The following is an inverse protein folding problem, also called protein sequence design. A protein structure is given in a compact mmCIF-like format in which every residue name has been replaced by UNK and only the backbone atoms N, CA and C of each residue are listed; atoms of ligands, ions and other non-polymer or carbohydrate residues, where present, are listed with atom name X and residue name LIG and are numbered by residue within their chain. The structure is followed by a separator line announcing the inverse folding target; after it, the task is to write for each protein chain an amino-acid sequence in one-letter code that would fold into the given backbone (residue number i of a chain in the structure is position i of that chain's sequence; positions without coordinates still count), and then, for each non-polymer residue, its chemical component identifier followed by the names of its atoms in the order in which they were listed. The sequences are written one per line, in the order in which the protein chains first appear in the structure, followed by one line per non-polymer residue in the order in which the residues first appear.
data_IF_238802105839
#
_entry.id   IF_238802105839
#
_cell.length_a   1.000
_cell.length_b   1.000
_cell.length_c   1.000
_cell.angle_alpha   90.00
_cell.angle_beta   90.00
_cell.angle_gamma   90.00
#
_symmetry.space_group_name_H-M   'P 1'
#
loop_
_entity.id
_entity.type
_entity.pdbx_description
1 polymer ?
#
# COMPACT_ATOMS: atom_id res chain seq x y z
N UNK A 1 -6.40 -25.12 4.65
CA UNK A 1 -7.58 -25.88 4.76
C UNK A 1 -8.31 -24.34 4.26
N UNK A 2 -8.69 -24.60 2.98
CA UNK A 2 -9.45 -23.34 2.27
C UNK A 2 -11.13 -23.60 2.65
N UNK A 3 -11.78 -22.49 3.85
CA UNK A 3 -12.65 -22.44 3.96
C UNK A 3 -13.81 -22.26 3.13
N UNK A 4 -14.60 -23.14 2.67
CA UNK A 4 -15.61 -22.74 1.14
C UNK A 4 -16.38 -21.78 1.74
N UNK A 5 -17.02 -21.37 2.63
CA UNK A 5 -17.77 -19.90 2.63
C UNK A 5 -17.38 -19.09 2.42
N UNK A 6 -15.67 -18.39 2.52
CA UNK A 6 -14.50 -17.67 2.02
C UNK A 6 -14.60 -17.69 0.79
N UNK A 7 -13.97 -19.03 0.07
CA UNK A 7 -13.42 -18.98 -1.09
C UNK A 7 -14.29 -19.10 -1.99
N UNK A 8 -15.48 -19.17 -1.79
CA UNK A 8 -16.36 -19.25 -3.03
C UNK A 8 -18.27 -18.02 -2.98
N UNK A 9 -16.90 -17.04 -1.73
CA UNK A 9 -18.19 -15.91 -1.49
C UNK A 9 -18.11 -15.20 -2.84
N UNK A 10 -18.97 -14.35 -3.44
CA UNK A 10 -19.43 -12.96 -4.30
C UNK A 10 -18.06 -12.09 -4.04
N UNK A 11 -17.37 -12.05 -3.14
CA UNK A 11 -16.24 -10.93 -2.61
C UNK A 11 -15.21 -11.59 -2.65
N UNK A 12 -15.07 -12.81 -2.70
CA UNK A 12 -13.83 -13.51 -3.45
C UNK A 12 -13.48 -13.79 -4.68
N UNK A 13 -14.75 -13.92 -6.10
CA UNK A 13 -14.88 -13.97 -7.14
C UNK A 13 -14.09 -12.61 -7.52
N UNK A 14 -15.17 -11.58 -7.17
CA UNK A 14 -14.87 -10.16 -7.72
C UNK A 14 -13.01 -9.64 -7.17
N UNK A 15 -12.66 -10.43 -6.55
CA UNK A 15 -10.64 -10.54 -6.20
C UNK A 15 -9.92 -11.22 -7.20
N UNK A 16 -10.48 -12.68 -7.76
CA UNK A 16 -10.45 -13.03 -8.95
C UNK A 16 -10.29 -12.12 -10.39
N UNK A 17 -11.49 -11.76 -10.41
CA UNK A 17 -11.73 -10.77 -11.84
C UNK A 17 -11.17 -9.64 -11.69
N UNK A 18 -10.76 -8.69 -10.26
CA UNK A 18 -10.16 -7.66 -10.65
C UNK A 18 -8.34 -7.69 -10.74
N UNK A 19 -7.84 -8.69 -10.22
CA UNK A 19 -6.64 -9.53 -10.08
C UNK A 19 -5.73 -9.73 -11.59
N UNK A 20 -7.19 -10.53 -12.32
CA UNK A 20 -7.33 -11.12 -13.38
C UNK A 20 -6.97 -9.49 -14.86
N UNK A 21 -7.72 -9.20 -14.52
CA UNK A 21 -7.78 -7.71 -15.19
C UNK A 21 -6.54 -6.68 -14.73
N UNK A 22 -5.97 -6.81 -13.84
CA UNK A 22 -4.98 -5.68 -13.18
C UNK A 22 -3.90 -6.74 -14.11
N UNK A 23 -3.71 -7.62 -14.21
CA UNK A 23 -2.25 -8.41 -14.90
C UNK A 23 -2.43 -8.11 -16.27
N UNK A 24 -3.15 -8.20 -16.92
CA UNK A 24 -3.53 -7.89 -18.33
C UNK A 24 -3.22 -5.78 -18.62
N UNK A 25 -3.56 -5.40 -17.67
CA UNK A 25 -3.69 -3.70 -18.21
C UNK A 25 -1.80 -3.50 -17.91
N UNK A 26 -1.63 -3.74 -16.45
CA UNK A 26 0.16 -3.59 -15.94
C UNK A 26 1.05 -3.64 -16.84
N UNK A 27 1.38 -4.64 -17.79
CA UNK A 27 2.43 -4.41 -18.66
C UNK A 27 2.40 -3.11 -19.43
N UNK A 28 1.54 -2.73 -19.79
CA UNK A 28 1.01 -1.22 -20.61
C UNK A 28 1.70 -0.04 -20.26
N UNK A 29 1.90 0.17 -18.92
CA UNK A 29 2.35 0.84 -18.30
C UNK A 29 3.02 0.98 -17.50
N UNK A 30 3.64 -0.07 -16.43
CA UNK A 30 4.23 -0.51 -15.25
C UNK A 30 6.02 -0.14 -15.84
N UNK A 31 6.20 -0.83 -16.56
CA UNK A 31 7.97 -0.49 -17.16
C UNK A 31 8.07 0.56 -17.54
N UNK A 32 7.17 1.38 -18.23
CA UNK A 32 7.85 2.89 -18.59
C UNK A 32 7.39 3.42 -17.42
N UNK A 33 6.51 3.37 -16.87
CA UNK A 33 6.85 4.35 -15.63
C UNK A 33 7.59 4.16 -14.30
N UNK A 34 7.54 3.15 -13.91
CA UNK A 34 9.20 2.64 -12.75
C UNK A 34 10.18 3.10 -13.27
N UNK A 35 10.44 2.59 -14.35
CA UNK A 35 11.77 3.50 -14.92
C UNK A 35 11.55 4.59 -15.40
N UNK A 36 11.10 5.46 -15.66
CA UNK A 36 11.10 6.87 -15.82
C UNK A 36 11.09 7.66 -14.27
N UNK A 37 10.33 7.31 -13.74
CA UNK A 37 10.36 7.67 -12.27
C UNK A 37 11.50 7.53 -11.29
N UNK A 38 11.43 6.23 -11.30
CA UNK A 38 12.90 5.70 -10.74
C UNK A 38 14.24 6.17 -11.12
N UNK A 39 14.54 6.60 -12.16
CA UNK A 39 15.93 7.17 -13.23
C UNK A 39 15.62 8.46 -12.73
N UNK A 40 14.48 8.93 -13.01
CA UNK A 40 14.69 10.83 -13.09
C UNK A 40 15.08 11.25 -11.05
N UNK A 41 14.07 10.25 -10.04
CA UNK A 41 14.44 10.16 -8.77
C UNK A 41 15.95 10.04 -8.44
N UNK A 42 16.49 9.26 -9.07
CA UNK A 42 17.80 8.52 -8.97
C UNK A 42 19.10 10.43 -9.39
N UNK A 43 18.93 10.05 -10.62
CA UNK A 43 19.25 10.99 -11.29
C UNK A 43 19.47 12.61 -10.54
N UNK A 44 18.01 12.97 -9.79
CA UNK A 44 18.00 14.28 -9.12
C UNK A 44 18.75 13.85 -7.96
N UNK A 45 18.47 12.98 -6.89
CA UNK A 45 19.34 12.40 -5.86
C UNK A 45 20.97 12.63 -5.98
N UNK A 46 21.82 12.26 -7.50
CA UNK A 46 22.69 12.62 -7.96
C UNK A 46 23.60 13.94 -7.84
N UNK A 47 22.58 14.57 -8.76
CA UNK A 47 23.03 15.71 -9.18
C UNK A 47 23.07 16.86 -8.05
N UNK A 48 21.84 16.92 -7.22
CA UNK A 48 21.89 17.40 -5.80
C UNK A 48 22.50 17.45 -5.03
N UNK A 49 23.42 16.01 -4.64
CA UNK A 49 24.40 15.65 -3.71
C UNK A 49 25.70 16.24 -4.27
N UNK A 50 25.73 15.71 -5.79
CA UNK A 50 27.14 16.88 -6.56
C UNK A 50 27.71 18.20 -6.17
N UNK A 51 25.70 18.33 -6.30
CA UNK A 51 26.05 20.12 -6.04
C UNK A 51 26.60 20.81 -4.66
N UNK A 52 25.80 19.96 -3.76
CA UNK A 52 25.77 20.14 -2.12
C UNK A 52 27.47 19.73 -1.58
N UNK A 53 28.07 18.27 -2.41
CA UNK A 53 28.72 17.98 -1.27
C UNK A 53 30.13 17.63 -2.24
N UNK A 54 29.75 17.99 -3.33
CA UNK A 54 30.68 16.94 -4.65
C UNK A 54 30.64 15.65 -5.08
N UNK A 55 32.15 15.45 -5.82
CA UNK A 55 31.62 14.15 -6.17
C UNK A 55 31.42 13.39 -4.85
N UNK A 56 31.18 11.82 -5.03
CA UNK A 56 31.21 11.11 -3.94
C UNK A 56 31.83 10.64 -3.32
N UNK A 57 32.21 9.95 -2.11
CA UNK A 57 33.60 9.33 -1.66
C UNK A 57 33.46 7.90 -2.36
N UNK A 58 33.47 7.31 -3.21
CA UNK A 58 33.60 6.18 -3.78
C UNK A 58 33.89 5.03 -2.47
N UNK A 59 33.36 4.51 -2.11
CA UNK A 59 33.31 3.57 -0.56
C UNK A 59 33.33 2.48 -1.82
N UNK A 60 33.69 1.43 -1.00
CA UNK A 60 34.10 0.13 -1.21
C UNK A 60 32.60 -0.68 -0.96
N UNK A 61 31.91 -1.40 -1.42
CA UNK A 61 30.22 -2.20 -1.60
C UNK A 61 30.78 -3.26 -0.13
N UNK A 62 30.09 -3.17 0.81
CA UNK A 62 29.97 -4.43 1.36
C UNK A 62 28.86 -5.01 1.95
N UNK A 63 28.39 -5.97 2.33
CA UNK A 63 27.27 -6.28 2.86
C UNK A 63 27.15 -5.69 4.12
N UNK A 64 27.40 -4.91 4.73
CA UNK A 64 27.14 -3.94 5.88
C UNK A 64 26.42 -2.66 4.98
N UNK A 65 27.07 -2.25 3.74
CA UNK A 65 26.51 -1.32 2.78
C UNK A 65 25.21 -2.11 1.84
N UNK A 66 25.36 -2.51 1.77
CA UNK A 66 24.07 -3.74 1.12
C UNK A 66 22.60 -3.70 2.06
N UNK A 67 22.87 -4.39 3.17
CA UNK A 67 22.15 -4.06 4.22
C UNK A 67 21.27 -2.83 4.52
N UNK A 68 21.91 -2.05 4.82
CA UNK A 68 21.78 -0.52 5.12
C UNK A 68 20.69 0.09 3.81
N UNK A 69 21.35 0.24 2.67
CA UNK A 69 20.35 0.23 0.84
C UNK A 69 19.24 -0.43 1.16
N UNK A 70 18.92 -1.62 1.86
CA UNK A 70 18.03 -2.30 2.07
C UNK A 70 16.99 -1.86 3.08
N UNK A 71 17.42 -1.17 4.15
CA UNK A 71 16.72 -1.03 5.40
C UNK A 71 16.39 0.59 4.60
N UNK A 72 17.15 1.65 4.39
CA UNK A 72 16.85 2.61 4.20
C UNK A 72 15.66 2.38 2.92
N UNK A 73 15.72 1.88 1.83
CA UNK A 73 14.86 1.17 1.20
C UNK A 73 13.97 0.98 1.51
N UNK A 74 13.82 0.29 2.24
CA UNK A 74 12.41 -0.13 3.04
C UNK A 74 11.92 0.89 3.78
N UNK A 75 12.45 1.55 4.52
CA UNK A 75 11.67 2.86 5.48
C UNK A 75 11.09 3.80 4.58
N UNK A 76 11.97 4.17 3.35
CA UNK A 76 11.37 5.15 2.45
C UNK A 76 10.17 4.50 1.29
N UNK A 77 10.63 3.27 1.29
CA UNK A 77 9.04 2.69 0.58
C UNK A 77 7.97 2.89 1.65
N UNK A 78 8.18 2.32 2.54
CA UNK A 78 7.20 2.21 3.41
C UNK A 78 6.23 3.54 4.00
N UNK A 79 7.15 4.55 4.40
CA UNK A 79 6.91 6.33 3.90
C UNK A 79 5.96 6.82 2.85
N UNK A 80 6.58 6.36 2.00
CA UNK A 80 5.98 6.77 0.65
C UNK A 80 4.40 6.28 0.48
N UNK A 81 4.24 4.52 0.68
CA UNK A 81 3.41 3.97 0.77
C UNK A 81 2.14 4.32 1.99
N UNK A 82 2.92 4.80 2.93
CA UNK A 82 1.77 5.63 4.26
C UNK A 82 1.40 6.93 3.69
N UNK A 83 1.82 7.94 3.14
CA UNK A 83 1.73 9.16 2.90
C UNK A 83 0.18 8.99 1.52
N UNK A 84 0.48 8.00 0.59
CA UNK A 84 -0.22 7.74 -0.47
C UNK A 84 -1.36 6.98 0.43
N UNK A 85 -1.26 5.80 0.85
CA UNK A 85 -2.31 5.49 1.33
C UNK A 85 -3.16 6.27 2.80
N UNK A 86 -2.37 7.56 3.65
CA UNK A 86 -2.58 8.40 4.49
C UNK A 86 -4.08 9.01 3.19
N UNK A 87 -3.13 9.69 2.19
CA UNK A 87 -3.88 10.63 1.57
C UNK A 87 -5.31 10.18 0.72
N UNK A 88 -5.34 8.86 0.36
CA UNK A 88 -6.53 8.01 -0.15
C UNK A 88 -7.73 7.85 0.54
N UNK A 89 -7.03 8.23 2.41
CA UNK A 89 -8.24 7.55 3.22
C UNK A 89 -8.91 9.27 3.92
N UNK A 90 -8.10 10.14 3.35
CA UNK A 90 -8.31 11.78 4.07
C UNK A 90 -8.64 12.97 2.55
N UNK A 91 -8.49 12.28 1.53
CA UNK A 91 -8.76 13.08 0.00
C UNK A 91 -10.24 12.18 -0.84
N UNK A 92 -11.32 13.29 -0.65
CA UNK A 92 -12.94 11.98 -0.76
C UNK A 92 -12.26 11.74 -2.28
N UNK A 93 -11.69 12.20 -3.53
CA UNK A 93 -11.59 11.81 -5.19
C UNK A 93 -10.33 10.36 -4.70
N UNK A 94 -9.85 10.70 -3.73
CA UNK A 94 -8.86 9.16 -3.70
C UNK A 94 -9.80 8.30 -3.38
N UNK A 95 -10.34 8.54 -1.97
CA UNK A 95 -10.98 7.38 -1.47
C UNK A 95 -12.10 7.11 -2.47
N UNK A 96 -12.50 7.62 -3.21
CA UNK A 96 -13.71 6.53 -4.86
C UNK A 96 -12.98 5.65 -5.35
N UNK A 97 -11.82 5.97 -5.48
CA UNK A 97 -10.95 4.49 -6.08
C UNK A 97 -10.59 3.79 -4.72
N UNK A 98 -9.76 4.06 -3.97
CA UNK A 98 -9.12 3.01 -2.77
C UNK A 98 -10.74 1.93 -1.96
N UNK A 99 -11.73 2.91 -1.62
CA UNK A 99 -12.67 2.04 -1.04
C UNK A 99 -13.43 0.64 -1.61
N UNK A 100 -12.80 0.36 -2.99
CA UNK A 100 -12.37 -0.62 -3.67
C UNK A 100 -11.81 -1.56 -3.34
N UNK A 101 -10.94 -1.77 -3.01
CA UNK A 101 -9.83 -1.95 -1.72
C UNK A 101 -10.81 -2.81 -0.67
N UNK A 102 -11.25 -1.44 0.71
CA UNK A 102 -12.05 -1.80 0.91
C UNK A 102 -13.23 -2.47 1.28
N UNK A 103 -13.81 -2.67 -0.16
CA UNK A 103 -15.07 -3.47 -0.07
C UNK A 103 -15.09 -4.47 -0.37
N UNK A 104 -14.12 -5.50 0.16
CA UNK A 104 -13.86 -6.82 0.35
C UNK A 104 -14.62 -7.70 1.41
N UNK A 105 -15.41 -8.06 1.96
CA UNK A 105 -16.42 -9.06 2.60
C UNK A 105 -15.63 -9.81 3.45
N UNK A 106 -15.21 -10.81 2.53
CA UNK A 106 -14.08 -11.85 3.11
C UNK A 106 -12.64 -11.48 2.54
N UNK A 107 -11.72 -11.76 3.28
CA UNK A 107 -10.38 -11.70 3.37
C UNK A 107 -9.42 -12.60 2.35
N UNK A 108 -8.91 -12.67 1.81
CA UNK A 108 -7.93 -13.85 0.63
C UNK A 108 -6.65 -13.58 0.23
N UNK A 109 -5.83 -14.19 0.17
CA UNK A 109 -4.51 -13.81 -0.54
C UNK A 109 -5.02 -13.12 -1.67
N UNK A 110 -5.83 -13.23 -2.86
CA UNK A 110 -5.94 -12.17 -3.90
C UNK A 110 -6.79 -10.74 -3.46
N UNK A 111 -7.22 -10.48 -2.50
CA UNK A 111 -8.10 -9.16 -1.71
C UNK A 111 -6.43 -8.09 -2.14
N UNK A 112 -5.83 -8.61 -1.48
CA UNK A 112 -4.34 -7.98 -1.92
C UNK A 112 -4.72 -7.24 -3.55
N UNK A 113 -5.26 -7.58 -4.33
CA UNK A 113 -5.35 -6.93 -5.71
C UNK A 113 -6.41 -6.54 -6.22
N UNK A 114 -7.07 -6.57 -4.81
CA UNK A 114 -8.46 -5.87 -5.05
C UNK A 114 -8.21 -4.49 -5.30
N UNK A 115 -8.12 -3.73 -6.52
CA UNK A 115 -7.40 -2.54 -6.73
C UNK A 115 -8.30 -2.09 -7.57
N UNK A 116 -8.73 -0.96 -7.63
CA UNK A 116 -9.19 0.16 -8.81
C UNK A 116 -7.64 0.49 -9.57
N UNK A 117 -7.64 -0.35 -10.91
CA UNK A 117 -6.90 0.21 -11.79
C UNK A 117 -5.73 1.33 -12.35
N UNK A 118 -6.76 2.38 -11.60
CA UNK A 118 -6.11 3.46 -11.54
C UNK A 118 -4.97 3.42 -10.07
N UNK A 119 -4.87 2.96 -9.25
CA UNK A 119 -4.07 2.90 -7.92
C UNK A 119 -2.64 1.92 -8.44
N UNK A 120 -2.98 1.09 -9.02
CA UNK A 120 -1.84 0.26 -9.44
C UNK A 120 -0.91 1.80 -10.21
N UNK A 121 -0.70 2.46 -10.80
CA UNK A 121 0.21 3.49 -11.25
C UNK A 121 0.83 4.33 -10.36
N UNK A 122 -0.05 4.56 -9.52
CA UNK A 122 0.02 5.31 -8.14
C UNK A 122 0.51 5.43 -6.95
N UNK A 123 0.50 3.82 -6.86
CA UNK A 123 1.83 2.84 -5.84
C UNK A 123 3.09 2.85 -6.41
N UNK A 124 2.89 2.06 -7.97
CA UNK A 124 3.89 1.71 -8.60
C UNK A 124 5.23 2.98 -8.90
N UNK A 125 4.30 4.34 -9.24
CA UNK A 125 5.70 6.06 -9.21
C UNK A 125 5.78 6.11 -7.70
N UNK A 126 4.96 5.66 -6.87
CA UNK A 126 5.38 6.08 -5.13
C UNK A 126 6.53 4.97 -5.24
N UNK A 127 6.67 3.64 -5.16
CA UNK A 127 7.37 2.85 -5.46
C UNK A 127 8.81 3.15 -6.36
N UNK A 128 8.48 3.62 -7.19
CA UNK A 128 9.55 4.04 -7.91
C UNK A 128 10.72 5.15 -7.45
N UNK A 129 9.92 6.04 -6.90
CA UNK A 129 10.38 6.98 -6.18
C UNK A 129 11.33 6.95 -5.25
N UNK A 130 10.62 5.86 -4.30
CA UNK A 130 11.34 5.71 -3.02
C UNK A 130 12.74 4.65 -3.51
N UNK A 131 12.71 3.98 -4.35
CA UNK A 131 13.97 2.85 -4.85
C UNK A 131 14.94 4.08 -5.77
N UNK A 132 14.22 4.81 -6.46
CA UNK A 132 15.40 6.09 -6.96
C UNK A 132 16.28 7.11 -5.80
N UNK A 133 15.40 7.17 -4.68
CA UNK A 133 16.28 7.91 -4.26
C UNK A 133 16.66 7.72 -3.40
N UNK A 134 16.77 6.09 -2.69
CA UNK A 134 17.80 5.61 -1.92
C UNK A 134 18.58 4.59 -3.26
N UNK A 135 18.46 4.40 -3.84
CA UNK A 135 19.49 4.19 -5.56
C UNK A 135 20.16 5.48 -5.53
N UNK A 136 19.32 6.45 -5.99
CA UNK A 136 20.50 7.52 -6.26
C UNK A 136 21.54 7.97 -5.29
N UNK A 137 21.46 7.45 -3.39
CA UNK A 137 21.80 8.08 -2.88
C UNK A 137 23.13 6.84 -2.50
N UNK A 138 22.89 6.16 -2.63
CA UNK A 138 23.99 4.54 -2.25
C UNK A 138 24.78 4.36 -3.87
N UNK A 139 24.15 5.27 -5.00
CA UNK A 139 25.04 5.43 -6.00
C UNK A 139 26.39 6.33 -6.28
N UNK A 140 25.64 7.70 -5.38
CA UNK A 140 26.82 8.28 -4.94
C UNK A 140 27.90 8.50 -4.13
N UNK A 141 27.12 7.11 -3.06
CA UNK A 141 28.30 6.93 -1.75
C UNK A 141 29.22 6.16 -1.99
N UNK A 142 28.98 4.68 -2.90
CA UNK A 142 30.14 3.63 -2.89
C UNK A 142 30.31 3.79 -4.57
N UNK A 143 31.48 3.28 -4.72
CA UNK A 143 32.57 3.47 -5.81
C UNK A 143 31.84 2.20 -7.09
N UNK A 144 31.39 0.92 -6.38
CA UNK A 144 31.36 0.06 -7.40
C UNK A 144 29.57 0.04 -8.01
N UNK A 145 29.57 -0.04 -9.21
CA UNK A 145 28.09 -1.01 -9.71
C UNK A 145 26.88 -1.34 -8.71
N UNK A 146 26.16 -0.19 -7.83
CA UNK A 146 25.59 -1.34 -6.38
C UNK A 146 24.30 -2.42 -7.20
N UNK A 147 24.86 -3.27 -8.75
CA UNK A 147 24.26 -4.21 -8.76
C UNK A 147 24.26 -5.02 -7.67
N UNK A 148 25.05 -5.50 -6.99
CA UNK A 148 24.99 -6.51 -6.03
C UNK A 148 23.98 -6.04 -4.71
N UNK A 149 24.17 -4.38 -4.80
CA UNK A 149 23.27 -4.23 -3.13
C UNK A 149 21.68 -4.18 -3.80
N UNK A 150 21.81 -4.05 -5.12
CA UNK A 150 20.53 -4.07 -5.46
C UNK A 150 19.57 -5.70 -5.71
N UNK A 151 20.91 -6.55 -6.00
CA UNK A 151 20.23 -7.58 -6.03
C UNK A 151 19.73 -8.16 -4.84
N UNK A 152 21.06 -7.63 -3.71
CA UNK A 152 20.68 -8.26 -2.24
C UNK A 152 19.11 -7.50 -2.04
N UNK A 153 19.05 -6.56 -2.43
CA UNK A 153 17.76 -5.58 -1.64
C UNK A 153 16.31 -6.25 -2.26
N UNK A 154 16.28 -6.51 -3.43
CA UNK A 154 15.44 -7.18 -4.19
C UNK A 154 15.48 -8.63 -3.63
N UNK A 155 16.49 -9.49 -2.79
CA UNK A 155 15.77 -10.87 -2.28
C UNK A 155 14.87 -10.17 -0.74
N UNK A 156 16.12 -9.42 -0.18
CA UNK A 156 15.47 -8.89 1.10
C UNK A 156 14.07 -8.60 0.85
N UNK A 157 13.74 -7.60 -0.19
CA UNK A 157 12.14 -6.88 -0.19
C UNK A 157 11.38 -8.53 -0.76
N UNK A 158 11.70 -9.32 -1.54
CA UNK A 158 10.64 -10.87 -1.77
C UNK A 158 10.28 -11.77 -0.97
N UNK A 159 11.37 -11.55 0.10
CA UNK A 159 11.42 -12.46 1.67
C UNK A 159 10.45 -11.36 2.65
N UNK A 160 10.49 -10.37 2.59
CA UNK A 160 9.42 -9.34 3.49
C UNK A 160 8.02 -9.54 2.58
N UNK A 161 8.44 -9.09 1.51
CA UNK A 161 6.46 -8.83 1.17
C UNK A 161 5.79 -10.05 0.76
N UNK A 162 7.05 -11.08 0.55
CA UNK A 162 6.00 -12.67 -0.05
C UNK A 162 5.58 -13.57 1.16
N UNK A 163 5.87 -13.34 2.36
CA UNK A 163 5.63 -13.27 3.90
C UNK A 163 4.44 -12.53 4.12
N UNK A 164 5.08 -11.28 4.56
CA UNK A 164 3.87 -10.28 5.07
C UNK A 164 3.02 -9.80 4.79
N UNK A 165 3.03 -9.90 3.00
CA UNK A 165 2.11 -8.77 2.27
C UNK A 165 0.92 -9.87 2.01
N UNK A 166 0.99 -11.11 1.85
CA UNK A 166 0.16 -12.12 1.60
C UNK A 166 -0.54 -12.88 2.40
N UNK A 167 -0.10 -12.62 3.60
CA UNK A 167 -0.83 -12.93 4.80
C UNK A 167 -1.79 -11.71 5.40
N UNK A 168 -1.51 -10.29 5.27
CA UNK A 168 -2.20 -9.49 5.52
C UNK A 168 -3.06 -9.64 5.31
N UNK A 169 -4.23 -10.16 3.97
CA UNK A 169 -5.17 -10.27 3.53
C UNK A 169 -5.79 -11.51 3.51
N UNK A 170 -5.20 -12.35 4.25
CA UNK A 170 -5.24 -14.11 4.51
C UNK A 170 -6.29 -14.14 5.67
N UNK A 171 -7.66 -15.00 5.23
CA UNK A 171 -8.66 -15.03 6.52
C UNK A 171 -7.99 -15.66 7.78
N UNK A 172 -6.84 -15.92 8.00
CA UNK A 172 -6.48 -16.31 9.63
C UNK A 172 -5.74 -14.81 9.54
N UNK A 173 -6.17 -14.62 11.23
CA UNK A 173 -5.27 -13.88 11.68
C UNK A 173 -4.59 -13.79 12.54
N UNK A 174 -3.45 -13.46 12.29
CA UNK A 174 -1.60 -13.25 12.68
C UNK A 174 -1.71 -12.01 13.72
N UNK A 175 -2.05 -12.55 15.13
CA UNK A 175 -1.41 -11.60 16.16
C UNK A 175 0.31 -11.55 16.39
N UNK A 176 1.19 -10.56 16.42
CA UNK A 176 2.34 -10.30 16.79
C UNK A 176 2.04 -10.23 18.55
N UNK A 177 3.20 -9.97 19.14
CA UNK A 177 3.38 -9.38 20.51
C UNK A 177 2.88 -8.16 20.33
N UNK A 178 2.62 -7.75 21.31
CA UNK A 178 1.98 -6.08 21.29
C UNK A 178 3.53 -5.51 21.33
N UNK A 179 4.57 -6.00 21.96
CA UNK A 179 5.76 -4.77 21.85
C UNK A 179 6.33 -4.95 20.07
N UNK A 180 6.48 -6.08 19.53
CA UNK A 180 6.16 -5.96 17.98
C UNK A 180 5.59 -5.53 16.96
N UNK A 181 4.28 -5.75 17.18
CA UNK A 181 3.40 -4.84 16.84
C UNK A 181 3.71 -3.34 17.20
N UNK A 182 4.35 -2.70 17.54
CA UNK A 182 4.17 -1.55 17.78
C UNK A 182 5.73 -0.95 16.87
N UNK A 183 6.52 -2.11 16.26
CA UNK A 183 7.40 -1.62 15.29
C UNK A 183 6.88 -2.27 13.81
N UNK A 184 6.25 -3.52 13.67
CA UNK A 184 5.77 -3.97 12.34
C UNK A 184 4.43 -4.07 12.69
N UNK A 185 3.87 -4.02 11.35
CA UNK A 185 2.66 -4.33 10.47
C UNK A 185 1.95 -5.89 10.94
N UNK A 186 1.63 -6.55 12.16
CA UNK A 186 0.69 -7.66 12.27
C UNK A 186 -0.42 -7.66 11.03
N UNK A 187 -0.26 -8.82 10.45
CA UNK A 187 -1.96 -9.25 9.67
C UNK A 187 -3.11 -8.55 9.99
N UNK A 188 -3.26 -8.89 11.32
CA UNK A 188 -4.27 -8.44 12.23
C UNK A 188 -4.67 -6.82 12.12
N UNK A 189 -3.47 -6.52 12.37
CA UNK A 189 -3.65 -4.73 12.22
C UNK A 189 -4.31 -4.33 10.97
N UNK A 190 -3.97 -4.81 10.00
CA UNK A 190 -4.19 -4.78 8.48
C UNK A 190 -5.75 -5.40 8.44
N UNK A 191 -6.45 -6.29 9.15
CA UNK A 191 -7.77 -6.93 9.01
C UNK A 191 -8.53 -5.41 9.97
N UNK A 192 -8.05 -5.32 10.87
CA UNK A 192 -9.02 -3.94 11.51
C UNK A 192 -8.94 -3.31 10.65
N UNK A 193 -8.04 -2.64 9.68
CA UNK A 193 -7.68 -1.33 8.90
C UNK A 193 -8.92 -1.50 7.96
N UNK A 194 -9.06 -2.79 7.25
CA UNK A 194 -10.14 -3.08 6.71
C UNK A 194 -11.83 -3.14 7.07
N UNK A 195 -11.99 -3.12 8.43
CA UNK A 195 -13.17 -2.77 9.26
C UNK A 195 -13.99 -1.34 9.15
N UNK A 196 -15.20 -1.76 8.99
CA UNK A 196 -16.21 -0.87 8.78
C UNK A 196 -16.13 -0.14 9.94
N UNK A 197 -16.56 -0.55 11.30
CA UNK A 197 -16.14 0.21 12.34
C UNK A 197 -15.64 1.41 12.42
N UNK A 198 -15.86 2.44 13.08
CA UNK A 198 -15.84 3.79 13.07
C UNK A 198 -14.69 3.89 14.27
N UNK A 199 -14.34 3.16 15.06
CA UNK A 199 -12.90 3.36 15.74
C UNK A 199 -11.85 2.42 15.17
N UNK A 200 -12.19 2.16 13.65
CA UNK A 200 -10.84 1.28 12.88
C UNK A 200 -10.61 2.18 12.04
N UNK A 201 -11.09 2.92 11.63
CA UNK A 201 -11.38 3.74 10.42
C UNK A 201 -9.86 4.67 10.77
N UNK A 202 -8.81 4.76 9.44
CA UNK A 202 -7.84 5.73 8.93
C UNK A 202 -7.03 5.06 10.28
N UNK A 203 -6.53 3.73 10.59
CA UNK A 203 -5.88 3.56 11.37
C UNK A 203 -4.66 2.18 10.35
N UNK A 204 -3.57 2.05 11.02
CA UNK A 204 -2.81 0.77 10.62
C UNK A 204 -2.54 1.23 9.02
N UNK A 205 -1.88 2.21 8.34
CA UNK A 205 -1.97 2.56 6.83
C UNK A 205 -0.50 2.31 6.26
N UNK A 206 0.27 1.79 7.07
CA UNK A 206 1.72 1.61 6.60
C UNK A 206 1.74 0.45 5.93
N UNK A 207 2.66 -0.01 5.51
CA UNK A 207 2.61 -1.61 4.60
C UNK A 207 3.31 -2.53 5.45
N UNK A 208 4.48 -2.31 6.01
CA UNK A 208 5.70 -2.74 6.65
C UNK A 208 5.68 -2.82 7.92
N UNK A 209 6.44 -1.95 8.01
CA UNK A 209 6.53 -0.92 9.88
C UNK A 209 5.46 -0.24 10.38
N UNK A 210 5.19 -0.51 12.10
CA UNK A 210 4.13 0.25 12.27
C UNK A 210 4.86 1.70 13.10
N UNK A 211 6.28 1.91 12.37
CA UNK A 211 7.05 3.07 12.84
C UNK A 211 5.99 4.56 12.41
N UNK A 212 5.64 4.78 11.48
CA UNK A 212 4.79 6.09 10.36
C UNK A 212 3.90 5.68 11.49
N UNK A 213 2.82 4.76 11.51
CA UNK A 213 1.44 5.21 12.39
C UNK A 213 1.82 5.20 13.35
N UNK A 214 3.13 5.23 14.28
CA UNK A 214 3.20 5.41 15.59
C UNK A 214 3.48 7.05 15.71
N UNK A 215 4.14 7.46 14.69
CA UNK A 215 4.75 8.87 14.41
C UNK A 215 3.79 9.75 13.90
N UNK A 216 2.62 9.10 13.48
CA UNK A 216 1.78 10.14 13.12
C UNK A 216 0.13 9.98 13.31
N UNK A 217 0.30 9.35 14.80
CA UNK A 217 -0.68 8.70 15.50
C UNK A 217 -1.98 8.12 15.10
N UNK A 218 -2.02 6.92 13.65
CA UNK A 218 -2.68 6.08 13.26
C UNK A 218 -2.33 4.59 13.64
N UNK A 219 -1.53 4.40 15.02
CA UNK A 219 -1.53 2.96 15.12
C UNK A 219 -2.87 2.26 16.07
N UNK A 220 -3.09 1.46 15.89
CA UNK A 220 -4.29 0.75 16.28
C UNK A 220 -3.55 -0.62 16.32
N UNK A 221 -3.68 -1.39 18.03
CA UNK A 221 -3.06 -2.82 18.33
C UNK A 221 -4.45 -3.18 18.35
N UNK A 222 -4.87 -4.03 17.64
CA UNK A 222 -6.17 -4.81 18.20
C UNK A 222 -6.02 -5.63 19.10
N UNK A 223 -7.25 -6.05 20.36
CA UNK A 223 -7.40 -6.74 21.29
C UNK A 223 -7.14 -8.41 20.82
N UNK A 224 -7.29 -9.39 21.10
CA UNK A 224 -6.95 -10.57 20.88
C UNK A 224 -8.19 -11.24 19.88
N UNK A 225 -9.40 -10.94 20.80
CA UNK A 225 -10.55 -11.48 20.18
C UNK A 225 -11.74 -9.96 19.92
N UNK A 226 -10.77 -9.11 19.30
CA UNK A 226 -11.51 -8.06 18.89
C UNK A 226 -12.37 -8.41 17.72
N UNK A 227 -13.94 -7.91 17.45
CA UNK A 227 -14.36 -7.53 16.84
C UNK A 227 -14.49 -6.93 15.27
N UNK A 228 -13.99 -7.37 14.06
CA UNK A 228 -13.57 -7.05 12.77
C UNK A 228 -14.28 -7.38 11.39
N UNK A 229 -15.44 -6.39 11.70
CA UNK A 229 -16.29 -7.40 10.45
C UNK A 229 -15.89 -6.07 9.21
N UNK A 230 -15.43 -6.74 8.19
CA UNK A 230 -14.52 -6.38 5.95
C UNK A 230 -15.66 -5.90 5.97
N UNK A 231 -15.40 -4.94 5.05
CA UNK A 231 -16.22 -4.49 3.94
C UNK A 231 -16.66 -2.81 3.81
N UNK A 232 -17.91 -2.51 3.08
CA UNK A 232 -18.01 -0.99 3.46
C UNK A 232 -19.24 -0.82 3.85
N UNK A 233 -19.76 -1.92 5.02
CA UNK A 233 -20.78 -1.86 5.54
C UNK A 233 -22.34 -1.84 4.85
N UNK A 234 -23.20 -2.55 5.88
CA UNK A 234 -24.17 -2.75 5.20
C UNK A 234 -25.47 -2.09 4.03
N UNK A 235 -24.94 -0.44 4.65
CA UNK A 235 -25.65 0.75 3.48
C UNK A 235 -24.96 0.56 1.93
N UNK A 236 -23.56 0.18 2.20
CA UNK A 236 -23.16 0.58 0.57
C UNK A 236 -22.68 -1.09 0.13
N UNK A 237 -22.74 -1.53 0.85
CA UNK A 237 -21.69 -3.36 0.28
C UNK A 237 -22.27 -3.45 -0.95
N UNK A 238 -23.49 -3.45 -1.43
CA UNK A 238 -24.29 -4.26 -2.52
C UNK A 238 -23.67 -3.06 -3.81
N UNK A 239 -23.48 -2.31 -3.71
CA UNK A 239 -22.85 -1.30 -4.61
C UNK A 239 -21.66 -1.74 -5.42
N UNK A 240 -21.04 -3.15 -5.02
CA UNK A 240 -19.46 -3.24 -4.84
C UNK A 240 -19.30 -4.53 -5.29
N UNK A 241 -20.45 -5.59 -5.43
CA UNK A 241 -20.38 -6.88 -5.24
C UNK A 241 -20.38 -7.33 -6.62
N UNK A 242 -19.82 -6.62 -7.76
CA UNK A 242 -19.14 -7.15 -9.46
C UNK A 242 -18.48 -6.54 -9.48
N UNK A 243 -17.64 -6.80 -10.70
CA UNK A 243 -16.77 -6.40 -11.67
C UNK A 243 -17.04 -4.81 -11.97
N UNK A 244 -17.65 -5.04 -12.50
CA UNK A 244 -18.08 -3.46 -13.44
C UNK A 244 -18.78 -2.25 -12.38
N UNK A 245 -18.93 -2.99 -11.27
CA UNK A 245 -19.08 -1.90 -10.07
C UNK A 245 -17.98 -1.06 -8.82
N UNK A 246 -16.96 -2.01 -9.72
CA UNK A 246 -15.58 -1.87 -8.66
C UNK A 246 -14.55 -0.99 -9.60
N UNK A 247 -14.99 -1.21 -11.14
CA UNK A 247 -14.15 -0.38 -12.16
C UNK A 247 -15.03 0.63 -12.71
N UNK A 248 -15.78 0.86 -12.57
CA UNK A 248 -16.87 1.97 -13.34
C UNK A 248 -17.41 2.88 -12.03
N UNK A 249 -17.62 2.36 -11.46
CA UNK A 249 -18.35 2.95 -10.09
C UNK A 249 -17.56 3.65 -9.75
N UNK A 250 -16.44 4.07 -9.45
CA UNK A 250 -15.65 5.19 -8.64
C UNK A 250 -15.71 6.12 -10.12
N UNK A 251 -15.95 6.32 -10.93
CA UNK A 251 -15.98 7.29 -11.80
C UNK A 251 -17.78 7.75 -11.89
N UNK A 252 -18.41 7.18 -11.79
CA UNK A 252 -20.04 7.54 -11.48
C UNK A 252 -20.16 8.41 -10.26
N UNK A 253 -19.00 8.06 -9.27
CA UNK A 253 -19.10 8.79 -7.93
C UNK A 253 -18.34 10.02 -7.87
N UNK A 254 -17.02 10.06 -8.59
CA UNK A 254 -16.47 11.40 -9.09
C UNK A 254 -17.42 12.53 -9.73
N UNK A 255 -18.29 11.80 -11.13
CA UNK A 255 -19.02 12.73 -11.56
C UNK A 255 -20.71 13.07 -10.75
N UNK A 256 -20.56 12.29 -9.57
CA UNK A 256 -21.52 12.99 -8.84
C UNK A 256 -20.81 13.82 -8.35
N UNK A 257 -20.03 13.56 -7.07
CA UNK A 257 -19.01 14.77 -6.10
C UNK A 257 -19.15 16.34 -7.52
N UNK A 258 -18.90 16.04 -8.58
CA UNK A 258 -18.59 17.38 -9.66
C UNK A 258 -19.81 17.90 -9.68
N UNK A 259 -21.23 17.05 -9.75
CA UNK A 259 -22.68 18.07 -9.88
C UNK A 259 -22.89 18.04 -8.46
N UNK A 260 -22.52 17.92 -7.46
CA UNK A 260 -23.26 18.71 -6.22
C UNK A 260 -24.00 17.57 -6.10
N UNK A 261 -24.06 15.95 -6.73
CA UNK A 261 -25.05 14.56 -5.80
C UNK A 261 -24.31 14.85 -4.11
N UNK A 262 -25.42 13.96 -3.94
CA UNK A 262 -25.33 13.24 -2.75
C UNK A 262 -24.22 12.23 -2.64
N UNK A 263 -23.02 12.14 -1.63
CA UNK A 263 -21.69 11.34 -1.95
C UNK A 263 -22.68 9.75 -1.18
N UNK A 264 -22.19 8.77 -1.67
CA UNK A 264 -22.36 7.68 -0.82
C UNK A 264 -22.00 7.52 -0.01
N UNK A 265 -22.75 7.23 1.50
CA UNK A 265 -22.96 6.66 2.81
C UNK A 265 -21.56 6.75 3.29
N UNK A 266 -20.50 5.80 2.62
CA UNK A 266 -18.88 5.48 3.25
C UNK A 266 -18.31 6.60 2.95
N UNK A 267 -18.60 7.97 2.72
CA UNK A 267 -18.32 8.88 3.00
C UNK A 267 -18.18 9.51 5.01
N UNK A 268 -18.75 9.27 5.58
CA UNK A 268 -18.98 9.60 6.98
C UNK A 268 -17.57 9.61 7.47
N UNK A 269 -16.16 9.16 7.53
CA UNK A 269 -15.24 9.47 7.55
C UNK A 269 -14.24 11.05 7.62
N UNK A 270 -15.09 11.67 6.35
CA UNK A 270 -14.68 12.96 5.99
C UNK A 270 -15.39 14.04 6.15
N UNK A 271 -16.32 13.59 7.05
CA UNK A 271 -16.86 14.89 7.86
C UNK A 271 -15.75 15.65 8.35
N UNK A 272 -15.42 16.83 7.98
CA UNK A 272 -14.53 17.80 8.55
C UNK A 272 -14.62 18.14 9.51
N UNK A 273 -14.27 18.06 11.34
CA UNK A 273 -15.25 18.25 12.26
C UNK A 273 -15.62 19.66 12.31
N UNK A 274 -16.70 20.27 12.26
CA UNK A 274 -17.61 21.56 12.50
C UNK A 274 -16.82 22.07 13.59
N UNK A 275 -16.04 23.19 12.96
CA UNK A 275 -15.69 24.41 13.44
C UNK A 275 -16.62 24.80 14.47
#
# INVERSE_FOLDING_TARGET
LLPRDIYTHVSARVDITLYVFERLLRPLWATALILSVGTFAETQVIAGLNVVMGSGPALDTTYGWMLLYSLVTLLLYDFVFYVIHYTEHKVPALWVIHKVHHSAEVLTPLTRYREHFLEGPIYAAGAALAYGIAGGLFSWLLEADITQATLFNIGFFSLLFGFNGSFRHYHVAFHYPVWLSKWLQSPVMHHTHHSYLEKHWDTNLAAVTSIWDRLFGTLYIPEKDEYTPWGLGPETQDQYRGFWQNTVGPFKDWVSMLTGGSMPVSYTHLTLPTM
#
